data_IF_284842278975
#
_entry.id   IF_284842278975
#
_cell.length_a   1.000
_cell.length_b   1.000
_cell.length_c   1.000
_cell.angle_alpha   90.00
_cell.angle_beta   90.00
_cell.angle_gamma   90.00
#
_symmetry.space_group_name_H-M   'P 1'
#
loop_
_entity.id
_entity.type
_entity.pdbx_description
1 polymer ?
#
# COMPACT_ATOMS: atom_id res chain seq x y z
N UNK A 1 32.93 -71.02 -6.90
CA UNK A 1 31.63 -71.46 -7.74
C UNK A 1 30.98 -70.15 -7.06
N UNK A 2 30.96 -68.93 -7.26
CA UNK A 2 30.27 -67.99 -8.14
C UNK A 2 28.97 -68.22 -8.41
N UNK A 3 27.58 -67.20 -8.38
CA UNK A 3 26.78 -67.08 -8.49
C UNK A 3 26.78 -65.36 -8.50
N UNK A 4 26.54 -64.80 -9.79
CA UNK A 4 26.36 -63.21 -9.95
C UNK A 4 25.09 -62.82 -9.57
N UNK A 5 24.74 -62.10 -9.37
CA UNK A 5 23.23 -61.26 -9.87
C UNK A 5 23.68 -59.81 -9.96
N UNK A 6 23.76 -59.23 -11.05
CA UNK A 6 23.91 -57.39 -11.20
C UNK A 6 22.01 -56.98 -11.18
N UNK A 7 21.65 -56.27 -10.39
CA UNK A 7 20.39 -55.35 -10.88
C UNK A 7 20.61 -54.05 -9.78
N UNK A 8 20.77 -52.91 -10.69
CA UNK A 8 20.51 -52.08 -11.22
C UNK A 8 19.40 -51.13 -10.82
N UNK A 9 20.29 -49.77 -10.67
CA UNK A 9 20.13 -47.68 -10.41
C UNK A 9 18.81 -48.14 -10.83
N UNK A 10 17.65 -48.01 -10.72
CA UNK A 10 16.58 -46.92 -11.31
C UNK A 10 16.54 -45.11 -10.77
N UNK A 11 17.24 -44.86 -12.26
CA UNK A 11 16.97 -43.38 -12.20
C UNK A 11 15.80 -42.86 -12.43
N UNK A 12 15.00 -41.95 -11.22
CA UNK A 12 13.86 -42.02 -11.35
C UNK A 12 13.90 -40.63 -12.01
N UNK A 13 13.99 -40.19 -13.16
CA UNK A 13 13.52 -39.15 -13.82
C UNK A 13 12.34 -38.37 -13.53
N UNK A 14 12.36 -37.07 -12.68
CA UNK A 14 11.39 -36.48 -12.63
C UNK A 14 10.88 -35.29 -13.81
N UNK A 15 10.38 -35.79 -14.91
CA UNK A 15 10.32 -34.65 -15.64
C UNK A 15 9.16 -33.64 -15.21
N UNK A 16 9.60 -32.26 -14.69
CA UNK A 16 8.80 -31.28 -14.08
C UNK A 16 8.55 -30.46 -15.57
N UNK A 17 7.21 -30.03 -15.78
CA UNK A 17 7.04 -29.32 -17.01
C UNK A 17 6.74 -28.44 -15.97
N UNK A 18 6.66 -27.00 -16.80
CA UNK A 18 6.20 -25.76 -16.44
C UNK A 18 4.81 -25.75 -16.33
N UNK A 19 3.92 -25.69 -15.20
CA UNK A 19 3.08 -24.76 -15.03
C UNK A 19 2.70 -23.89 -15.57
N UNK A 20 2.73 -23.37 -16.74
CA UNK A 20 1.91 -22.21 -16.90
C UNK A 20 0.52 -22.28 -16.65
N UNK A 21 -0.09 -22.22 -15.58
CA UNK A 21 -1.13 -21.84 -15.53
C UNK A 21 -1.13 -20.45 -14.81
N UNK A 22 -1.77 -19.75 -16.43
CA UNK A 22 -2.16 -18.09 -16.16
C UNK A 22 -3.91 -18.03 -15.75
N UNK A 23 -3.60 -17.68 -14.74
CA UNK A 23 -5.40 -17.84 -13.87
C UNK A 23 -6.23 -16.45 -13.87
N UNK A 24 -7.11 -16.59 -14.49
CA UNK A 24 -7.84 -15.42 -14.93
C UNK A 24 -7.75 -13.89 -13.82
N UNK A 25 -7.14 -12.89 -14.45
CA UNK A 25 -6.94 -11.80 -13.73
C UNK A 25 -8.26 -11.17 -14.33
N UNK A 26 -8.84 -10.63 -12.92
CA UNK A 26 -9.98 -10.15 -12.99
C UNK A 26 -10.46 -8.97 -14.42
N UNK A 27 -12.01 -9.14 -14.92
CA UNK A 27 -11.86 -7.73 -16.15
C UNK A 27 -11.12 -6.72 -15.93
N UNK A 28 -11.15 -6.22 -14.27
CA UNK A 28 -10.30 -4.80 -13.88
C UNK A 28 -8.95 -4.67 -13.92
N UNK A 29 -8.13 -5.82 -14.22
CA UNK A 29 -6.73 -5.84 -14.00
C UNK A 29 -6.18 -5.57 -14.97
N UNK A 30 -4.83 -4.69 -15.09
CA UNK A 30 -4.26 -3.70 -16.60
C UNK A 30 -3.19 -4.61 -16.22
N UNK A 31 -1.97 -4.50 -15.33
CA UNK A 31 -0.81 -4.90 -15.71
C UNK A 31 -0.43 -4.89 -14.26
N UNK A 32 0.88 -5.78 -13.86
CA UNK A 32 1.67 -5.99 -12.92
C UNK A 32 3.28 -5.86 -13.49
N UNK A 33 4.27 -5.45 -12.77
CA UNK A 33 5.41 -4.70 -13.04
C UNK A 33 6.05 -5.12 -11.77
N UNK A 34 7.83 -5.72 -11.92
CA UNK A 34 8.03 -6.05 -10.92
C UNK A 34 9.58 -4.95 -10.44
N UNK A 35 9.67 -4.09 -10.01
CA UNK A 35 10.65 -2.94 -9.51
C UNK A 35 11.63 -3.80 -8.90
N UNK A 36 13.12 -3.83 -9.57
CA UNK A 36 14.11 -4.19 -9.18
C UNK A 36 15.35 -3.71 -8.96
N UNK A 37 15.88 -2.84 -7.86
CA UNK A 37 17.24 -2.18 -7.52
C UNK A 37 18.14 -3.32 -5.86
N UNK A 38 19.54 -2.05 -6.37
CA UNK A 38 20.27 -3.26 -6.39
C UNK A 38 20.81 -2.29 -5.05
N UNK A 39 20.02 -1.36 -4.09
CA UNK A 39 20.49 -0.57 -2.96
C UNK A 39 19.97 -1.10 -1.73
N UNK A 40 20.77 -1.08 -0.86
CA UNK A 40 20.39 -1.69 0.57
C UNK A 40 19.17 -1.26 1.13
N UNK A 41 19.01 0.39 0.51
CA UNK A 41 17.93 0.80 1.10
C UNK A 41 16.72 0.19 0.20
N UNK A 42 16.51 0.02 -0.76
CA UNK A 42 15.48 -0.74 -1.34
C UNK A 42 14.64 -1.94 -0.72
N UNK A 43 13.23 -2.03 -1.08
CA UNK A 43 11.96 -2.65 -0.50
C UNK A 43 11.93 -1.91 0.21
N UNK A 44 10.71 -2.83 1.08
CA UNK A 44 10.25 -2.39 2.36
C UNK A 44 9.00 -1.52 2.31
N UNK A 45 8.16 -1.44 1.00
CA UNK A 45 7.48 -0.19 0.36
C UNK A 45 6.02 0.00 0.73
N UNK A 46 5.99 0.72 1.77
CA UNK A 46 4.39 0.98 2.48
C UNK A 46 3.62 1.71 1.88
N UNK A 47 4.18 2.62 1.39
CA UNK A 47 3.36 3.98 1.02
C UNK A 47 2.93 4.30 -0.09
N UNK A 48 2.21 4.97 -1.16
CA UNK A 48 2.65 5.49 -2.62
C UNK A 48 1.78 6.62 -3.09
N UNK A 49 2.16 7.26 -3.64
CA UNK A 49 1.41 8.51 -4.33
C UNK A 49 1.47 8.64 -5.51
N UNK A 50 0.78 9.44 -6.20
CA UNK A 50 0.81 9.59 -7.85
C UNK A 50 0.87 10.85 -8.11
N UNK A 51 1.34 11.18 -9.70
CA UNK A 51 0.93 12.20 -10.10
C UNK A 51 -0.75 12.38 -10.30
N UNK A 52 -1.28 13.18 -10.91
CA UNK A 52 -2.57 13.37 -11.48
C UNK A 52 -2.66 11.99 -12.96
N UNK A 53 -1.86 12.48 -13.38
CA UNK A 53 -1.44 11.74 -14.63
C UNK A 53 -0.83 10.26 -14.88
N UNK A 54 -0.89 9.91 -13.58
CA UNK A 54 -0.36 8.82 -13.02
C UNK A 54 1.40 8.70 -13.38
N UNK A 55 1.84 9.41 -13.64
CA UNK A 55 3.48 9.54 -14.49
C UNK A 55 4.49 9.53 -14.02
N UNK A 56 4.10 10.14 -12.51
CA UNK A 56 5.33 10.04 -11.31
C UNK A 56 4.79 9.40 -10.22
N UNK A 57 5.91 9.13 -9.18
CA UNK A 57 5.30 8.64 -7.79
C UNK A 57 6.04 9.23 -7.23
N UNK A 58 5.92 8.52 -5.72
CA UNK A 58 6.76 9.18 -4.39
C UNK A 58 6.29 7.50 -3.74
N UNK A 59 7.03 6.83 -3.04
CA UNK A 59 6.63 5.75 -2.09
C UNK A 59 7.84 6.18 -1.13
N UNK A 60 7.49 5.34 -0.25
CA UNK A 60 7.93 5.33 1.63
C UNK A 60 7.95 3.67 1.93
N UNK A 61 9.38 3.94 2.47
CA UNK A 61 10.04 2.70 3.02
C UNK A 61 9.56 2.55 4.45
N UNK A 62 9.04 1.61 5.17
CA UNK A 62 8.74 1.20 6.52
C UNK A 62 10.22 1.32 7.25
N UNK A 63 11.11 1.65 6.53
CA UNK A 63 12.46 2.21 7.04
C UNK A 63 12.64 2.94 7.12
N UNK A 64 11.54 3.89 7.02
CA UNK A 64 11.97 5.76 6.96
C UNK A 64 13.00 6.15 5.95
N UNK A 65 12.46 5.10 4.85
CA UNK A 65 12.91 6.34 3.77
C UNK A 65 11.89 6.71 2.80
N UNK A 66 12.35 7.71 1.59
CA UNK A 66 11.44 8.16 0.89
C UNK A 66 12.64 8.39 -0.49
N UNK A 67 11.65 7.80 -2.00
CA UNK A 67 12.06 7.95 -3.27
C UNK A 67 10.72 8.26 -3.76
N UNK A 68 11.29 9.39 -5.12
CA UNK A 68 10.45 9.35 -6.11
C UNK A 68 11.16 9.41 -7.40
N UNK A 69 10.31 8.81 -8.39
CA UNK A 69 10.63 8.54 -9.90
C UNK A 69 9.65 8.55 -10.53
N UNK A 70 9.76 7.99 -11.95
CA UNK A 70 8.83 7.72 -13.10
C UNK A 70 8.32 6.59 -13.55
N UNK A 71 6.83 6.42 -13.61
CA UNK A 71 6.30 4.95 -14.35
C UNK A 71 6.64 5.12 -15.89
N UNK A 72 6.98 4.64 -16.52
CA UNK A 72 7.08 4.50 -18.33
C UNK A 72 5.98 3.51 -18.81
N UNK A 73 5.21 3.85 -19.37
CA UNK A 73 4.35 2.87 -19.82
C UNK A 73 4.55 3.23 -21.73
N UNK A 74 4.20 1.63 -21.78
CA UNK A 74 3.83 1.20 -23.38
C UNK A 74 2.45 0.70 -23.38
N UNK A 75 1.97 1.56 -24.35
CA UNK A 75 0.36 0.61 -24.42
C UNK A 75 -0.59 0.58 -23.25
N UNK A 76 -0.16 2.19 -22.75
CA UNK A 76 -0.86 2.13 -21.14
C UNK A 76 -0.61 0.87 -20.05
N UNK A 77 0.25 0.03 -20.17
CA UNK A 77 0.73 -0.89 -19.36
C UNK A 77 2.06 -0.35 -18.90
N UNK A 78 2.32 -0.50 -17.73
CA UNK A 78 3.62 -0.44 -16.46
C UNK A 78 5.05 -0.92 -17.45
N UNK A 79 5.97 -0.50 -18.17
CA UNK A 79 7.06 -1.17 -18.74
C UNK A 79 8.49 -0.61 -18.47
N UNK A 80 8.32 0.25 -17.29
CA UNK A 80 9.69 0.46 -16.33
C UNK A 80 9.44 1.84 -15.38
N UNK A 81 10.43 1.61 -14.54
CA UNK A 81 10.28 2.50 -13.02
C UNK A 81 11.52 2.94 -13.24
N UNK A 82 11.38 4.50 -13.56
CA UNK A 82 13.09 4.61 -13.04
C UNK A 82 12.80 5.93 -11.70
N UNK A 83 13.80 5.41 -11.04
CA UNK A 83 13.54 6.71 -9.37
C UNK A 83 15.49 7.27 -9.35
N UNK A 84 14.87 8.34 -8.55
CA UNK A 84 16.21 9.05 -8.09
C UNK A 84 16.96 8.09 -6.78
N UNK A 85 17.55 8.97 -6.06
CA UNK A 85 18.18 8.24 -4.93
C UNK A 85 17.01 8.26 -3.60
N UNK A 86 17.18 7.08 -3.49
CA UNK A 86 16.35 6.42 -2.18
C UNK A 86 16.90 7.54 -1.12
N UNK A 87 16.28 8.39 -0.45
CA UNK A 87 16.64 9.25 0.80
C UNK A 87 16.23 8.86 2.02
N UNK A 88 17.06 9.26 3.22
CA UNK A 88 16.16 9.03 4.88
C UNK A 88 15.62 10.14 5.00
N UNK A 89 14.45 9.75 5.48
CA UNK A 89 13.37 11.03 5.72
C UNK A 89 13.99 11.10 7.66
N UNK A 90 13.67 12.61 7.97
CA UNK A 90 14.45 13.14 8.92
C UNK A 90 13.24 13.52 9.72
N UNK A 91 14.03 13.46 11.23
CA UNK A 91 12.91 14.07 12.44
C UNK A 91 12.76 15.55 12.30
N UNK A 92 11.60 16.00 13.22
CA UNK A 92 11.64 17.38 13.09
C UNK A 92 12.14 18.45 13.57
N UNK A 93 13.68 17.69 13.68
CA UNK A 93 14.43 18.51 14.48
C UNK A 93 15.95 18.48 13.52
N UNK A 94 15.36 18.00 12.18
CA UNK A 94 16.23 17.79 11.22
C UNK A 94 17.73 16.67 11.41
N UNK A 95 17.25 15.95 12.27
CA UNK A 95 18.12 14.54 12.62
C UNK A 95 17.23 13.31 11.69
N UNK A 96 18.31 12.64 11.76
CA UNK A 96 17.92 11.37 11.28
C UNK A 96 17.66 10.76 12.59
N UNK A 97 16.49 9.21 11.72
CA UNK A 97 15.38 8.58 12.21
C UNK A 97 16.10 7.50 13.32
N UNK A 98 16.25 7.31 14.51
CA UNK A 98 16.37 6.06 15.56
C UNK A 98 15.92 4.76 15.04
N UNK A 99 16.09 3.77 15.07
CA UNK A 99 15.50 2.55 14.33
C UNK A 99 14.39 2.13 14.69
N UNK A 100 13.57 2.53 15.73
CA UNK A 100 11.99 2.59 16.53
C UNK A 100 11.36 3.80 16.08
N UNK A 101 11.87 4.60 14.69
CA UNK A 101 11.81 5.82 14.31
C UNK A 101 10.79 5.80 13.15
N UNK A 102 11.23 4.81 12.16
CA UNK A 102 11.77 4.42 11.20
C UNK A 102 10.37 4.02 10.64
N UNK A 103 10.04 3.30 11.10
CA UNK A 103 7.97 2.50 10.92
C UNK A 103 7.51 3.11 10.35
N UNK A 104 7.50 3.80 9.21
CA UNK A 104 6.61 4.88 7.77
C UNK A 104 6.16 4.17 6.87
N UNK A 105 4.91 4.07 7.43
CA UNK A 105 3.23 3.29 6.79
C UNK A 105 2.52 3.82 5.51
N UNK A 106 1.74 5.16 5.97
CA UNK A 106 0.63 5.56 5.35
C UNK A 106 1.57 7.02 5.03
N UNK A 107 1.09 7.36 3.16
CA UNK A 107 1.99 8.27 2.92
C UNK A 107 0.33 8.95 2.18
N UNK A 108 0.20 10.23 2.55
CA UNK A 108 -0.71 11.24 1.46
C UNK A 108 -0.06 12.48 0.94
N UNK A 109 -0.02 12.83 0.09
CA UNK A 109 0.62 14.47 -0.58
C UNK A 109 -0.75 15.67 -0.75
N UNK A 110 -0.84 16.26 -0.28
CA UNK A 110 -1.56 17.85 0.16
C UNK A 110 -1.56 18.42 -1.01
N UNK A 111 -2.93 18.87 -1.47
CA UNK A 111 -2.38 19.43 -2.76
C UNK A 111 -1.83 20.94 -2.33
N UNK A 112 -0.93 20.96 -1.64
CA UNK A 112 0.00 22.14 -1.80
C UNK A 112 1.51 21.15 -1.96
N UNK A 113 2.06 19.94 -2.44
CA UNK A 113 2.58 19.43 -2.19
C UNK A 113 3.62 18.92 -0.96
N UNK A 114 3.19 19.53 0.36
CA UNK A 114 3.33 18.46 1.63
C UNK A 114 2.93 17.33 1.63
N UNK A 115 4.11 16.62 1.96
CA UNK A 115 4.12 15.00 2.50
C UNK A 115 3.81 14.73 3.65
N UNK A 116 2.10 13.99 3.66
CA UNK A 116 2.00 13.82 5.03
C UNK A 116 2.42 11.80 5.38
N UNK A 117 2.92 11.83 6.66
CA UNK A 117 3.96 10.70 6.85
C UNK A 117 3.07 9.78 8.33
N UNK A 118 2.58 8.64 8.19
CA UNK A 118 2.17 7.79 9.80
C UNK A 118 3.45 7.42 10.18
N UNK A 119 3.37 6.61 10.88
CA UNK A 119 4.01 5.97 11.65
C UNK A 119 3.73 4.98 12.89
N UNK A 120 3.81 3.89 12.76
CA UNK A 120 3.60 3.08 13.67
C UNK A 120 4.53 2.76 14.72
N UNK A 121 5.52 2.23 14.93
CA UNK A 121 6.40 2.25 16.10
C UNK A 121 5.82 2.83 17.55
N UNK A 122 5.97 4.21 17.00
CA UNK A 122 5.33 5.02 18.31
C UNK A 122 4.43 6.11 17.44
N UNK A 123 3.14 5.87 17.66
CA UNK A 123 2.14 6.94 16.56
C UNK A 123 2.32 7.62 16.38
N UNK A 124 2.09 8.39 15.17
CA UNK A 124 2.62 10.09 14.87
C UNK A 124 2.53 10.12 13.79
N UNK A 125 1.82 11.23 13.25
CA UNK A 125 2.17 11.87 11.77
C UNK A 125 2.63 12.89 11.83
N UNK A 126 3.26 13.22 10.86
CA UNK A 126 4.66 14.27 10.34
C UNK A 126 3.77 14.66 8.55
N UNK A 127 4.21 15.81 8.64
CA UNK A 127 3.83 17.16 7.48
C UNK A 127 5.26 16.94 7.41
N UNK A 128 6.12 16.85 5.91
CA UNK A 128 7.16 16.81 5.53
C UNK A 128 6.94 18.44 4.39
N UNK A 129 7.40 19.88 4.68
CA UNK A 129 7.68 20.58 3.98
C UNK A 129 8.56 21.41 3.39
N UNK A 130 8.79 22.19 3.13
CA UNK A 130 9.83 23.58 3.00
C UNK A 130 10.68 23.56 3.97
N UNK A 131 10.38 23.48 5.02
CA UNK A 131 10.82 23.65 6.27
C UNK A 131 11.61 22.73 7.46
N UNK A 132 11.39 21.30 6.45
CA UNK A 132 11.59 20.29 7.12
C UNK A 132 10.47 19.60 7.75
N UNK A 133 10.19 18.13 8.42
CA UNK A 133 9.45 17.90 9.27
C UNK A 133 8.57 18.46 10.25
N UNK A 134 7.59 18.63 10.63
CA UNK A 134 6.54 19.28 11.66
C UNK A 134 5.68 17.67 11.84
N UNK A 135 5.53 17.88 13.56
CA UNK A 135 4.27 16.89 14.16
C UNK A 135 2.93 17.62 14.36
N UNK A 136 2.22 16.69 13.30
CA UNK A 136 0.50 16.61 13.71
C UNK A 136 0.33 16.67 14.73
N UNK A 137 -0.65 17.32 15.51
CA UNK A 137 -1.48 16.76 17.23
C UNK A 137 -2.39 15.72 16.55
N UNK A 138 -1.92 14.06 17.60
CA UNK A 138 -2.64 13.49 17.55
C UNK A 138 -3.99 13.68 18.42
N UNK A 139 -5.19 12.97 18.51
CA UNK A 139 -5.82 12.91 19.28
C UNK A 139 -5.86 11.93 20.15
N UNK A 140 -6.41 12.06 21.48
CA UNK A 140 -6.04 11.21 22.43
C UNK A 140 -6.57 9.27 22.69
N UNK A 141 -7.23 9.45 21.72
CA UNK A 141 -7.55 8.01 21.39
C UNK A 141 -6.49 6.89 20.40
N UNK A 142 -6.00 7.91 20.01
CA UNK A 142 -4.56 7.33 19.05
C UNK A 142 -3.61 6.34 20.49
N UNK A 143 -3.56 7.06 21.34
CA UNK A 143 -2.52 6.27 22.67
C UNK A 143 -3.28 5.03 23.37
N UNK A 144 -4.65 4.47 22.97
CA UNK A 144 -5.05 3.50 22.68
C UNK A 144 -4.92 2.40 21.54
N UNK A 145 -4.78 2.76 20.69
CA UNK A 145 -4.38 1.67 19.58
C UNK A 145 -3.40 0.53 19.71
N UNK A 146 -3.36 -0.92 19.01
CA UNK A 146 -2.71 -1.86 19.04
C UNK A 146 -1.09 -1.78 19.33
N UNK A 147 -0.24 -2.19 19.86
CA UNK A 147 0.86 -1.82 19.03
C UNK A 147 1.23 -2.72 17.99
N UNK A 148 2.27 -2.70 17.28
CA UNK A 148 2.47 -2.92 16.07
C UNK A 148 0.93 -3.29 14.87
N UNK A 149 -0.35 -2.30 15.29
CA UNK A 149 -1.40 -2.07 14.29
C UNK A 149 -1.69 -0.95 14.08
N UNK A 150 -0.62 0.17 13.88
CA UNK A 150 -1.05 1.75 14.02
C UNK A 150 -1.62 2.46 13.14
N UNK A 151 -1.53 3.15 12.30
CA UNK A 151 -1.66 4.44 11.64
C UNK A 151 -1.65 3.92 10.31
N UNK A 152 -1.57 2.77 9.34
CA UNK A 152 -1.41 2.27 8.38
C UNK A 152 -1.90 3.22 7.07
N UNK A 153 -3.44 3.20 6.74
CA UNK A 153 -3.70 4.06 6.11
C UNK A 153 -3.99 5.24 5.88
N UNK A 154 -3.72 6.04 5.05
CA UNK A 154 -3.79 7.58 5.27
C UNK A 154 -3.97 8.42 4.21
N UNK A 155 -4.76 9.12 4.06
CA UNK A 155 -5.33 9.85 2.55
C UNK A 155 -5.53 11.16 3.14
N UNK A 156 -5.79 12.10 2.27
CA UNK A 156 -5.98 13.71 2.01
C UNK A 156 -7.00 13.78 0.86
N UNK A 157 -8.47 14.69 1.31
CA UNK A 157 -8.86 14.79 0.39
C UNK A 157 -9.02 15.86 -0.23
N UNK A 158 -9.47 16.13 -1.82
CA UNK A 158 -9.59 17.33 -2.61
C UNK A 158 -9.53 19.05 -1.65
N UNK A 159 -10.05 18.55 -0.99
CA UNK A 159 -10.39 19.87 0.60
C UNK A 159 -8.89 20.55 1.71
N UNK A 160 -8.06 18.91 1.49
CA UNK A 160 -6.80 19.29 2.37
C UNK A 160 -7.42 18.37 3.50
N UNK A 161 -8.33 17.74 4.11
CA UNK A 161 -8.61 16.90 5.20
C UNK A 161 -7.92 15.68 4.79
N UNK A 162 -7.25 15.68 5.84
CA UNK A 162 -6.23 14.18 6.37
C UNK A 162 -7.43 13.19 6.83
N UNK A 163 -7.49 12.20 6.44
CA UNK A 163 -8.35 11.02 7.02
C UNK A 163 -7.04 9.96 7.15
N UNK A 164 -7.10 8.65 8.25
CA UNK A 164 -6.11 8.00 8.57
C UNK A 164 -7.11 6.68 9.59
N UNK A 165 -6.77 5.82 9.23
CA UNK A 165 -7.04 4.23 9.99
C UNK A 165 -6.32 3.75 10.59
N UNK A 166 -6.66 2.71 11.41
CA UNK A 166 -5.66 1.81 12.04
C UNK A 166 -5.47 0.16 11.56
N UNK A 167 -4.76 -0.26 11.18
CA UNK A 167 -5.01 -1.89 10.50
C UNK A 167 -5.27 -2.79 11.18
N UNK A 168 -5.60 -2.31 12.90
CA UNK A 168 -6.28 -3.29 13.48
C UNK A 168 -7.39 -1.93 14.76
N UNK A 169 -8.81 -2.60 14.65
CA UNK A 169 -9.56 -1.56 15.53
C UNK A 169 -9.78 -2.71 16.47
N UNK A 170 -9.14 -3.12 17.20
CA UNK A 170 -9.14 -3.79 18.92
C UNK A 170 -10.15 -5.49 18.64
N UNK A 171 -10.98 -5.42 17.81
CA UNK A 171 -11.44 -7.17 17.96
C UNK A 171 -12.20 -7.47 16.14
N UNK A 172 -12.57 -8.86 15.89
CA UNK A 172 -12.30 -9.19 15.28
C UNK A 172 -13.89 -8.95 14.25
N UNK A 173 -15.09 -7.98 15.14
CA UNK A 173 -16.16 -7.78 14.76
C UNK A 173 -16.38 -6.30 14.88
N UNK A 174 -14.95 -5.48 15.09
CA UNK A 174 -15.25 -4.45 15.54
C UNK A 174 -14.88 -3.40 14.06
N UNK A 175 -15.19 -2.54 13.98
CA UNK A 175 -15.36 -1.99 12.61
C UNK A 175 -14.00 -1.12 12.82
N UNK A 176 -13.13 -0.08 11.81
CA UNK A 176 -12.31 0.45 11.75
C UNK A 176 -12.77 1.87 11.89
N UNK A 177 -11.85 2.58 13.12
CA UNK A 177 -12.75 3.50 12.85
C UNK A 177 -11.74 4.52 12.25
N UNK A 178 -12.74 5.43 11.48
CA UNK A 178 -11.67 6.59 10.32
C UNK A 178 -11.67 7.97 10.76
N UNK A 179 -10.47 8.59 11.23
CA UNK A 179 -10.43 9.64 12.06
C UNK A 179 -10.11 10.87 10.84
N UNK A 180 -10.48 11.86 11.10
CA UNK A 180 -10.12 13.08 10.05
C UNK A 180 -10.16 14.29 10.82
N UNK A 181 -8.45 14.68 10.50
CA UNK A 181 -8.34 16.53 10.86
C UNK A 181 -8.67 17.31 9.85
N UNK A 182 -9.81 18.09 10.12
CA UNK A 182 -10.14 19.44 9.06
C UNK A 182 -10.19 20.56 10.06
N UNK A 183 -9.10 21.30 9.55
CA UNK A 183 -9.14 22.81 10.25
C UNK A 183 -8.54 23.01 11.23
N UNK A 184 -7.53 22.13 11.60
CA UNK A 184 -6.68 21.67 12.67
C UNK A 184 -7.72 20.72 13.57
N UNK A 185 -8.65 20.35 13.66
CA UNK A 185 -9.28 19.43 14.57
C UNK A 185 -9.97 18.38 14.07
N UNK A 186 -9.78 17.37 14.82
CA UNK A 186 -9.90 16.05 15.11
C UNK A 186 -11.34 15.31 14.90
N UNK A 187 -11.73 14.60 14.38
CA UNK A 187 -13.05 14.00 14.26
C UNK A 187 -12.86 12.44 13.86
N UNK A 188 -14.13 11.92 14.53
CA UNK A 188 -14.03 10.59 13.93
C UNK A 188 -15.47 10.19 13.18
N UNK A 189 -15.98 11.02 12.26
CA UNK A 189 -17.14 11.31 11.58
C UNK A 189 -17.60 9.59 11.23
N UNK A 190 -16.69 8.68 10.77
CA UNK A 190 -17.76 7.47 10.74
C UNK A 190 -16.38 6.23 10.38
N UNK A 191 -16.85 4.88 10.33
CA UNK A 191 -15.99 3.60 10.75
C UNK A 191 -16.39 2.80 9.66
N UNK A 192 -15.33 1.71 9.07
CA UNK A 192 -15.68 1.14 7.89
C UNK A 192 -15.76 -0.52 8.38
N UNK A 193 -16.60 -0.33 7.74
CA UNK A 193 -16.69 -2.25 8.18
C UNK A 193 -15.90 -3.32 8.15
N UNK A 194 -15.71 -4.17 9.05
CA UNK A 194 -15.03 -5.20 8.69
C UNK A 194 -15.73 -6.10 8.33
N UNK A 195 -15.18 -7.12 6.93
CA UNK A 195 -15.67 -7.77 6.14
C UNK A 195 -14.74 -8.81 5.93
N UNK A 196 -14.92 -10.24 6.55
CA UNK A 196 -13.93 -11.03 5.76
C UNK A 196 -12.68 -10.91 7.04
N UNK A 197 -11.44 -11.86 6.57
CA UNK A 197 -10.63 -11.36 7.32
C UNK A 197 -9.49 -10.45 6.92
N UNK A 198 -9.80 -9.23 6.45
CA UNK A 198 -9.12 -8.19 5.61
C UNK A 198 -9.09 -6.94 6.55
N UNK A 199 -7.50 -6.49 6.61
CA UNK A 199 -7.18 -5.55 7.16
C UNK A 199 -7.36 -4.31 6.50
N UNK A 200 -6.99 -3.09 6.87
CA UNK A 200 -7.12 -1.99 5.90
C UNK A 200 -5.44 -1.46 6.06
N UNK A 201 -4.41 -1.56 4.58
CA UNK A 201 -3.16 -1.27 4.79
C UNK A 201 -2.93 0.34 3.82
N UNK A 202 -3.78 0.99 3.23
CA UNK A 202 -3.67 1.44 2.50
C UNK A 202 -4.47 2.35 1.98
N UNK A 203 -4.99 3.71 1.67
CA UNK A 203 -6.01 4.50 1.36
C UNK A 203 -5.45 5.80 0.25
N UNK A 204 -6.36 6.30 -0.52
CA UNK A 204 -6.42 7.59 -1.28
C UNK A 204 -7.53 7.92 -1.74
N UNK A 205 -7.74 9.31 -2.23
CA UNK A 205 -9.04 10.01 -2.62
C UNK A 205 -8.67 9.71 -3.99
N UNK A 206 -9.62 9.26 -4.80
CA UNK A 206 -9.49 9.45 -6.15
C UNK A 206 -10.02 10.62 -6.69
N UNK A 207 -9.79 10.83 -8.22
CA UNK A 207 -10.40 11.88 -8.76
C UNK A 207 -11.69 11.86 -9.17
N UNK A 208 -12.63 11.31 -8.29
CA UNK A 208 -13.68 11.34 -8.54
C UNK A 208 -14.50 11.73 -7.19
N UNK A 209 -13.82 11.98 -6.02
CA UNK A 209 -13.70 12.36 -4.90
C UNK A 209 -13.70 10.72 -3.59
N UNK A 210 -14.23 9.79 -4.30
CA UNK A 210 -14.41 8.55 -3.25
C UNK A 210 -13.38 8.12 -3.18
N UNK A 211 -12.97 7.72 -1.61
CA UNK A 211 -12.10 6.98 -0.69
C UNK A 211 -11.88 5.62 -1.27
N UNK A 212 -10.74 5.52 -1.72
CA UNK A 212 -10.58 4.29 -2.14
C UNK A 212 -9.45 3.44 -1.00
N UNK A 213 -9.85 2.34 -0.24
CA UNK A 213 -8.92 1.86 1.04
C UNK A 213 -8.48 0.28 0.04
N UNK A 214 -7.26 0.14 0.20
CA UNK A 214 -7.27 -1.24 -0.08
C UNK A 214 -6.54 -2.16 1.50
N UNK A 215 -6.91 -3.43 1.39
CA UNK A 215 -7.14 -4.17 2.34
C UNK A 215 -6.39 -5.65 2.33
N UNK A 216 -6.22 -6.04 3.34
CA UNK A 216 -4.78 -7.33 2.66
C UNK A 216 -5.62 -8.52 4.22
N UNK A 217 -5.19 -9.86 3.15
CA UNK A 217 -5.82 -10.71 4.43
C UNK A 217 -4.52 -11.60 3.87
N UNK A 218 -4.36 -12.30 5.31
CA UNK A 218 -3.07 -13.19 5.30
C UNK A 218 -3.32 -14.37 5.86
N UNK A 219 -3.36 -15.37 4.73
CA UNK A 219 -3.25 -17.42 5.46
C UNK A 219 -2.40 -17.78 6.02
N UNK A 220 -1.37 -17.52 6.10
CA UNK A 220 -0.38 -17.78 7.01
C UNK A 220 0.84 -17.97 5.62
N UNK A 221 0.65 -18.33 4.24
CA UNK A 221 1.53 -18.34 3.33
C UNK A 221 1.22 -17.51 1.99
N UNK A 222 0.48 -16.97 2.28
CA UNK A 222 -0.34 -16.46 0.37
C UNK A 222 -1.16 -14.98 1.24
N UNK A 223 -0.64 -13.78 0.49
CA UNK A 223 -1.49 -12.79 0.80
C UNK A 223 -2.73 -12.73 0.06
N UNK A 224 -4.06 -12.10 -0.02
CA UNK A 224 -4.91 -11.47 -0.40
C UNK A 224 -5.43 -10.03 -0.46
N UNK A 225 -5.80 -9.46 -1.66
CA UNK A 225 -5.72 -7.97 -1.91
C UNK A 225 -7.01 -7.85 -2.30
N UNK A 226 -7.80 -6.50 -1.71
CA UNK A 226 -9.03 -6.18 -1.96
C UNK A 226 -8.89 -4.49 -1.90
N UNK A 227 -9.65 -4.08 -2.82
CA UNK A 227 -10.04 -2.10 -2.68
C UNK A 227 -11.54 -2.20 -2.68
N UNK A 228 -11.41 -1.53 -1.62
CA UNK A 228 -13.32 -0.88 -1.40
C UNK A 228 -13.33 0.00 -1.72
N UNK A 229 -14.13 0.80 -2.68
CA UNK A 229 -14.82 2.22 -2.74
C UNK A 229 -15.86 2.90 -1.74
N UNK A 230 -15.73 4.06 -1.62
CA UNK A 230 -16.65 4.42 -0.57
C UNK A 230 -16.89 5.69 -0.95
N UNK A 231 -18.48 6.70 -1.00
CA UNK A 231 -18.92 7.64 -1.35
C UNK A 231 -19.09 8.27 0.28
N UNK A 232 -18.41 9.40 0.42
CA UNK A 232 -18.19 9.59 1.38
C UNK A 232 -19.04 11.29 1.17
N UNK A 233 -20.51 11.60 2.03
CA UNK A 233 -21.08 12.41 2.41
C UNK A 233 -21.29 13.20 3.35
N UNK A 234 -20.42 14.48 4.03
CA UNK A 234 -19.78 15.01 5.06
C UNK A 234 -18.91 14.08 6.27
N UNK A 235 -19.99 13.35 7.07
CA UNK A 235 -19.98 12.69 8.13
C UNK A 235 -20.48 10.98 8.15
N UNK A 236 -20.72 10.66 6.92
CA UNK A 236 -21.47 9.35 6.66
C UNK A 236 -20.87 8.88 5.36
N UNK A 237 -20.81 7.80 5.40
CA UNK A 237 -20.26 6.93 4.43
C UNK A 237 -21.96 6.36 3.48
N UNK A 238 -21.59 7.36 2.09
CA UNK A 238 -23.60 7.28 1.30
C UNK A 238 -23.50 6.15 0.41
N UNK A 239 -21.96 5.35 0.05
CA UNK A 239 -22.15 4.44 -1.04
C UNK A 239 -20.68 3.64 -0.26
N UNK A 240 -20.91 1.89 -0.44
CA UNK A 240 -19.78 1.45 -0.45
C UNK A 240 -19.67 0.04 -1.57
N UNK A 241 -18.78 -0.28 -1.99
CA UNK A 241 -18.97 -1.41 -3.31
C UNK A 241 -16.64 -2.01 -3.20
N UNK A 242 -17.24 -3.02 -3.17
CA UNK A 242 -15.87 -4.16 -3.64
C UNK A 242 -15.56 -3.90 -5.21
N UNK A 243 -14.51 -3.19 -5.45
CA UNK A 243 -13.83 -2.53 -6.66
C UNK A 243 -13.34 -3.97 -7.50
N UNK A 244 -12.50 -4.64 -6.37
CA UNK A 244 -11.56 -5.96 -6.72
C UNK A 244 -11.34 -6.56 -5.25
N UNK A 245 -11.18 -8.10 -5.91
CA UNK A 245 -10.45 -9.07 -4.73
C UNK A 245 -9.74 -9.80 -5.58
N UNK A 246 -8.18 -9.80 -5.42
CA UNK A 246 -7.62 -11.18 -5.93
C UNK A 246 -7.87 -12.58 -4.81
N UNK A 247 -7.40 -13.36 -5.96
CA UNK A 247 -7.20 -14.80 -5.20
C UNK A 247 -5.90 -14.48 -4.31
N UNK A 248 -5.77 -15.85 -3.15
CA UNK A 248 -4.61 -15.75 -2.80
C UNK A 248 -3.30 -16.28 -3.33
N UNK A 249 -1.95 -15.33 -3.24
CA UNK A 249 -0.88 -15.26 -3.95
C UNK A 249 -1.12 -15.30 -5.16
N UNK A 250 -1.81 -14.19 -5.82
CA UNK A 250 -2.09 -13.31 -7.00
C UNK A 250 -0.86 -12.21 -7.14
N UNK A 251 -1.19 -11.75 -5.80
CA UNK A 251 0.20 -10.64 -5.69
C UNK A 251 0.90 -11.01 -4.28
N UNK A 252 2.39 -9.94 -4.14
CA UNK A 252 2.75 -9.94 -3.11
C UNK A 252 1.82 -9.08 -2.02
N UNK A 253 2.97 -8.59 -1.08
CA UNK A 253 2.31 -7.45 0.16
C UNK A 253 2.01 -6.51 -0.16
N UNK A 254 0.50 -6.18 -0.91
CA UNK A 254 0.49 -4.66 -1.85
C UNK A 254 -0.20 -3.96 0.02
N UNK A 255 0.44 -2.96 0.17
CA UNK A 255 0.36 -1.81 1.20
C UNK A 255 0.08 -0.35 0.68
N UNK A 256 0.56 -0.04 -0.60
CA UNK A 256 0.58 1.45 -0.60
C UNK A 256 -0.39 1.31 -1.84
N UNK A 257 -1.61 1.99 -2.20
CA UNK A 257 -2.27 2.05 -2.98
C UNK A 257 -2.23 4.11 -3.92
N UNK A 258 -2.43 4.44 -4.55
CA UNK A 258 -2.93 5.53 -5.70
C UNK A 258 -3.80 5.50 -6.43
N UNK A 259 -4.72 6.11 -7.04
CA UNK A 259 -6.10 6.65 -7.54
C UNK A 259 -5.90 7.75 -8.15
N UNK A 260 -5.75 7.73 -9.58
CA UNK A 260 -5.67 8.28 -10.72
C UNK A 260 -6.69 8.39 -11.91
N UNK A 261 -6.61 9.64 -12.75
CA UNK A 261 -7.19 9.24 -13.54
C UNK A 261 -6.36 9.19 -15.44
N UNK A 262 -6.41 8.38 -16.12
CA UNK A 262 -5.26 8.36 -17.27
C UNK A 262 -6.32 8.97 -18.69
N UNK A 263 -5.66 9.03 -19.57
CA UNK A 263 -5.99 9.75 -20.47
C UNK A 263 -7.03 9.55 -21.21
N UNK A 264 -7.88 8.41 -21.07
CA UNK A 264 -9.14 8.02 -21.62
C UNK A 264 -10.30 8.27 -20.58
N UNK A 265 -10.05 9.06 -19.53
CA UNK A 265 -10.76 9.50 -18.39
C UNK A 265 -11.27 8.25 -17.70
N UNK A 266 -10.51 6.97 -17.52
CA UNK A 266 -10.92 5.68 -16.70
C UNK A 266 -9.86 6.37 -15.87
N UNK A 267 -10.87 5.69 -14.26
CA UNK A 267 -9.84 6.40 -12.97
C UNK A 267 -9.38 4.31 -13.01
N UNK A 268 -7.66 4.55 -12.38
CA UNK A 268 -6.76 3.70 -12.13
C UNK A 268 -6.54 3.67 -10.88
N UNK A 269 -6.69 2.53 -10.15
CA UNK A 269 -5.69 2.30 -9.11
C UNK A 269 -4.37 1.79 -8.98
N UNK A 270 -3.08 1.93 -8.79
CA UNK A 270 -1.92 2.01 -8.90
C UNK A 270 -1.22 1.14 -7.40
N UNK A 271 -1.39 0.25 -7.28
CA UNK A 271 -0.40 -0.32 -5.57
C UNK A 271 0.77 -0.72 -5.96
N UNK A 272 1.30 -0.75 -4.63
CA UNK A 272 2.44 -1.34 -4.79
C UNK A 272 2.95 -2.23 -3.44
N UNK A 273 3.82 -3.43 -3.57
CA UNK A 273 3.81 -4.62 -2.53
C UNK A 273 5.13 -3.64 -1.88
N UNK A 274 4.83 -4.08 -0.91
CA UNK A 274 6.29 -4.34 0.07
C UNK A 274 6.54 -5.62 0.20
N UNK A 275 7.82 -5.76 0.08
CA UNK A 275 9.05 -7.25 -0.26
C UNK A 275 9.08 -7.60 1.24
N UNK A 276 8.75 -7.27 2.47
CA UNK A 276 9.18 -7.23 3.65
C UNK A 276 11.11 -7.44 4.03
N UNK A 277 11.29 -6.96 3.01
CA UNK A 277 13.02 -7.37 2.80
C UNK A 277 13.24 -8.90 2.70
N UNK A 278 12.30 -9.68 2.61
CA UNK A 278 12.46 -11.06 2.45
C UNK A 278 12.57 -11.10 0.73
N UNK A 279 14.09 -12.21 0.61
CA UNK A 279 14.42 -12.56 -0.87
C UNK A 279 13.26 -13.25 -1.63
N UNK A 280 12.51 -13.78 -0.71
CA UNK A 280 10.87 -14.72 -1.54
C UNK A 280 9.91 -13.70 -1.94
N UNK A 281 10.19 -12.51 -1.90
CA UNK A 281 8.65 -11.59 -1.79
C UNK A 281 9.52 -10.68 -3.00
N UNK A 282 8.76 -9.56 -3.62
CA UNK A 282 8.65 -8.83 -4.63
C UNK A 282 7.98 -7.59 -4.15
N UNK A 283 8.64 -6.24 -4.92
CA UNK A 283 8.41 -5.04 -4.72
C UNK A 283 7.67 -4.91 -6.37
N UNK A 284 6.82 -5.23 -6.17
CA UNK A 284 5.61 -5.17 -7.45
C UNK A 284 4.46 -3.61 -7.45
N UNK A 285 4.31 -3.05 -8.91
CA UNK A 285 3.87 -2.10 -9.24
C UNK A 285 2.33 -2.96 -9.53
N UNK A 286 1.07 -2.75 -8.89
CA UNK A 286 0.05 -3.75 -9.93
C UNK A 286 -1.23 -2.46 -9.96
N UNK A 287 -1.92 -2.40 -11.48
CA UNK A 287 -2.58 -1.81 -11.55
C UNK A 287 -3.80 -2.14 -12.20
N UNK A 288 -4.81 -1.65 -11.98
CA UNK A 288 -6.48 -2.20 -11.78
C UNK A 288 -7.19 -0.90 -12.30
N UNK A 289 -8.07 -1.08 -13.33
CA UNK A 289 -9.34 0.27 -13.56
C UNK A 289 -10.50 0.18 -12.57
N UNK A 290 -10.91 0.94 -12.18
CA UNK A 290 -12.45 1.43 -11.78
C UNK A 290 -13.16 1.57 -13.25
N UNK A 291 -14.51 0.15 -12.92
CA UNK A 291 -15.40 0.41 -14.10
C UNK A 291 -16.36 1.22 -12.90
N UNK A 292 -16.93 2.03 -13.92
CA UNK A 292 -18.10 2.62 -13.29
C UNK A 292 -20.02 1.82 -12.92
#
# INVERSE_FOLDING_TARGET
MRLRSLGALSALALLTLPACAAEPISDVFLSRFTWQSTGETFGGFSGLELSDDGRSFVAISDRGSIVAGRIERTDGKISGITSGEIERLTTPSGGELGQSEQDAEGLAISPTGTRVISFEGTPRIWAYGDKGATELPLPPAFGSLQTNSGLEALAIDETGALYTMPERSGGLTQPFPVWRLKDGRWSQPFEISRSGGFLPVGADFGPDGALYILERSFSGFAFQSRVRRFEIDGDAIAAERTIFTSDYGSFDNLEGIAAWRDEAGTIRLTMISDDNFNILQRTEFVEIRVEE
#
